data_IF_408343605350
#
_entry.id   IF_408343605350
#
_cell.length_a   1.000
_cell.length_b   1.000
_cell.length_c   1.000
_cell.angle_alpha   90.00
_cell.angle_beta   90.00
_cell.angle_gamma   90.00
#
_symmetry.space_group_name_H-M   'P 1'
#
loop_
_entity.id
_entity.type
_entity.pdbx_description
1 polymer ?
#
# COMPACT_ATOMS: atom_id res chain seq x y z
N UNK A 1 19.30 -12.55 40.68
CA UNK A 1 17.24 -12.36 40.57
C UNK A 1 17.44 -11.59 39.25
N UNK A 2 17.62 -12.19 37.77
CA UNK A 2 17.71 -12.07 36.43
C UNK A 2 16.21 -11.66 35.83
N UNK A 3 15.94 -10.51 35.65
CA UNK A 3 14.21 -9.86 34.95
C UNK A 3 14.44 -10.46 33.39
N UNK A 4 13.39 -11.02 32.98
CA UNK A 4 13.39 -11.74 31.82
C UNK A 4 13.37 -10.64 30.41
N UNK A 5 14.16 -10.04 29.87
CA UNK A 5 13.54 -9.18 28.86
C UNK A 5 12.79 -9.59 27.69
N UNK A 6 12.66 -10.72 27.55
CA UNK A 6 11.59 -11.06 26.42
C UNK A 6 10.60 -10.25 25.83
N UNK A 7 9.54 -10.41 27.12
CA UNK A 7 8.14 -10.46 27.12
C UNK A 7 7.59 -8.97 26.99
N UNK A 8 8.18 -8.12 26.32
CA UNK A 8 7.91 -7.13 26.11
C UNK A 8 7.61 -6.65 24.92
N UNK A 9 8.31 -7.20 23.86
CA UNK A 9 8.19 -6.58 22.31
C UNK A 9 7.26 -7.25 21.47
N UNK A 10 6.80 -8.51 22.11
CA UNK A 10 5.61 -9.31 21.25
C UNK A 10 4.66 -8.88 21.76
N UNK A 11 4.19 -8.07 22.65
CA UNK A 11 2.69 -7.19 23.19
C UNK A 11 2.77 -6.18 22.39
N UNK A 12 3.73 -5.31 21.79
CA UNK A 12 3.83 -3.92 21.21
C UNK A 12 3.04 -4.22 19.31
N UNK A 13 3.56 -5.57 18.83
CA UNK A 13 3.16 -5.88 17.32
C UNK A 13 1.72 -6.70 17.63
N UNK A 14 1.12 -6.47 18.52
CA UNK A 14 -0.22 -7.50 18.73
C UNK A 14 -1.56 -6.18 18.66
N UNK A 15 -0.92 -5.00 18.61
CA UNK A 15 -2.36 -3.97 18.96
C UNK A 15 -2.25 -3.66 17.45
N UNK A 16 -2.77 -4.39 16.48
CA UNK A 16 -3.50 -3.77 15.64
C UNK A 16 -4.63 -3.42 15.65
N UNK A 17 -5.16 -2.55 15.64
CA UNK A 17 -6.38 -1.86 16.29
C UNK A 17 -6.30 -0.48 16.99
N UNK A 18 -5.54 0.14 17.11
CA UNK A 18 -5.26 1.78 16.69
C UNK A 18 -6.00 1.91 15.59
N UNK A 19 -7.22 2.66 16.05
CA UNK A 19 -7.63 3.72 13.89
C UNK A 19 -6.83 5.01 14.25
N UNK A 20 -5.19 4.68 14.19
CA UNK A 20 -4.35 5.77 14.33
C UNK A 20 -3.49 5.20 13.06
N UNK A 21 -2.86 5.91 12.28
CA UNK A 21 -1.81 6.24 11.30
C UNK A 21 -1.05 6.65 11.94
N UNK A 22 0.84 6.16 11.74
CA UNK A 22 2.04 7.00 11.89
C UNK A 22 2.54 7.29 10.85
N UNK A 23 2.35 8.81 11.03
CA UNK A 23 3.26 9.58 9.73
C UNK A 23 4.91 9.82 10.14
N UNK A 24 5.08 9.89 9.01
CA UNK A 24 6.71 10.65 8.67
C UNK A 24 6.33 12.29 8.72
N UNK A 25 5.88 13.15 9.25
CA UNK A 25 5.74 14.68 8.90
C UNK A 25 7.21 14.77 8.14
N UNK A 26 7.31 15.87 6.84
CA UNK A 26 8.34 16.00 6.80
C UNK A 26 7.59 17.58 5.75
N UNK A 27 9.04 18.48 5.24
CA UNK A 27 8.44 19.35 4.44
C UNK A 27 9.05 19.53 3.11
N UNK A 28 8.04 19.92 1.86
CA UNK A 28 9.05 20.61 0.88
C UNK A 28 8.55 21.94 0.06
N UNK A 29 9.40 22.49 0.24
CA UNK A 29 9.69 23.97 0.45
C UNK A 29 8.63 24.92 1.73
N UNK A 30 7.75 25.66 1.46
CA UNK A 30 6.93 25.69 2.83
C UNK A 30 5.57 25.26 3.00
N UNK A 31 5.71 23.91 2.39
CA UNK A 31 4.72 23.11 2.37
C UNK A 31 4.51 21.58 3.31
N UNK A 32 3.58 21.27 4.39
CA UNK A 32 4.23 20.40 5.09
C UNK A 32 3.09 18.84 4.87
N UNK A 33 4.00 17.88 4.26
CA UNK A 33 3.27 16.48 4.06
C UNK A 33 4.11 15.46 5.10
N UNK A 34 2.88 14.47 4.46
CA UNK A 34 3.13 12.81 5.51
C UNK A 34 3.09 11.77 4.68
N UNK A 35 4.15 10.97 5.41
CA UNK A 35 4.17 9.56 4.22
C UNK A 35 4.16 8.84 5.88
N UNK A 36 3.61 7.55 5.27
CA UNK A 36 3.45 5.98 6.22
C UNK A 36 4.75 5.98 6.86
N UNK A 37 4.87 5.66 8.37
CA UNK A 37 6.20 5.17 9.12
C UNK A 37 6.41 4.17 7.86
N UNK A 38 5.36 2.67 8.26
CA UNK A 38 5.58 1.84 7.77
C UNK A 38 6.26 1.70 6.15
N UNK A 39 6.43 2.63 5.40
CA UNK A 39 6.47 2.59 3.95
C UNK A 39 7.77 2.96 3.98
N UNK A 40 8.16 3.69 5.01
CA UNK A 40 10.08 4.15 4.99
C UNK A 40 11.16 3.39 6.00
N UNK A 41 11.82 2.64 5.06
CA UNK A 41 12.91 1.88 5.63
C UNK A 41 14.18 2.89 6.63
N UNK A 42 14.68 3.95 5.91
CA UNK A 42 15.49 4.84 6.85
C UNK A 42 15.47 6.30 6.30
N UNK A 43 15.68 6.85 7.06
CA UNK A 43 15.88 8.91 6.97
C UNK A 43 17.16 9.34 6.71
N UNK A 44 18.14 9.62 6.16
CA UNK A 44 19.20 9.88 6.01
C UNK A 44 19.45 11.40 5.64
N UNK A 45 20.98 12.21 5.66
CA UNK A 45 20.63 13.74 5.41
C UNK A 45 21.31 13.12 3.85
N UNK A 46 20.40 14.00 2.79
CA UNK A 46 21.05 13.90 1.58
C UNK A 46 22.80 13.79 1.20
N UNK A 47 22.85 13.25 0.07
CA UNK A 47 24.12 12.68 -0.33
C UNK A 47 24.37 13.00 -1.44
N UNK A 48 25.56 13.29 -1.89
CA UNK A 48 26.07 13.69 -3.48
C UNK A 48 25.33 12.34 -4.43
N UNK A 49 24.30 13.11 -5.98
CA UNK A 49 23.78 12.10 -6.63
C UNK A 49 24.56 12.28 -7.85
N UNK A 50 24.65 10.97 -8.50
CA UNK A 50 25.38 10.91 -9.71
C UNK A 50 23.88 11.01 -10.81
N UNK A 51 24.11 11.68 -11.29
CA UNK A 51 22.97 12.32 -12.38
C UNK A 51 22.74 10.83 -13.65
N UNK A 52 21.82 10.49 -14.34
CA UNK A 52 21.62 9.53 -14.73
C UNK A 52 21.41 10.39 -16.24
N UNK A 53 22.05 9.31 -17.54
CA UNK A 53 21.36 9.93 -19.00
C UNK A 53 19.98 9.64 -18.75
N UNK A 54 19.00 10.33 -19.62
CA UNK A 54 18.02 10.06 -20.01
C UNK A 54 16.96 9.64 -18.85
N UNK A 55 17.03 10.01 -17.99
CA UNK A 55 16.15 9.84 -16.71
C UNK A 55 15.17 10.70 -16.67
N UNK A 56 13.88 10.12 -16.13
CA UNK A 56 12.50 10.71 -15.85
C UNK A 56 13.09 12.33 -15.37
N UNK A 57 12.19 13.04 -15.78
CA UNK A 57 13.01 14.77 -15.40
C UNK A 57 12.78 14.98 -13.47
N UNK A 58 11.95 14.44 -12.84
CA UNK A 58 11.62 14.25 -11.48
C UNK A 58 12.82 13.50 -11.04
N UNK A 59 13.68 12.93 -11.88
CA UNK A 59 15.22 11.53 -11.16
C UNK A 59 15.79 12.53 -11.16
N UNK A 60 16.68 12.97 -9.66
CA UNK A 60 17.91 13.36 -9.82
C UNK A 60 19.20 12.71 -10.38
N UNK A 61 18.97 11.27 -10.02
CA UNK A 61 20.13 10.42 -10.32
C UNK A 61 20.06 8.99 -9.52
N UNK A 62 21.04 8.92 -9.23
CA UNK A 62 21.19 7.54 -8.45
C UNK A 62 22.31 7.78 -6.96
N UNK A 63 22.32 7.29 -5.69
CA UNK A 63 23.05 6.91 -4.76
C UNK A 63 23.67 5.78 -4.29
N UNK A 64 24.53 5.34 -3.83
CA UNK A 64 25.42 4.70 -3.40
C UNK A 64 25.35 4.57 -1.69
N UNK A 65 24.51 4.16 -0.71
CA UNK A 65 24.91 4.26 0.74
C UNK A 65 25.47 3.76 1.30
N UNK A 66 25.73 2.59 1.05
CA UNK A 66 26.29 0.81 1.00
C UNK A 66 26.62 0.34 -0.33
N UNK A 67 26.10 -1.28 -0.28
CA UNK A 67 26.03 -1.81 -1.26
C UNK A 67 24.84 -2.01 -2.41
N UNK A 68 23.94 -1.05 -2.01
CA UNK A 68 22.65 -1.31 -2.93
C UNK A 68 22.59 0.34 -3.67
N UNK A 69 22.30 0.44 -4.98
CA UNK A 69 22.05 1.56 -5.48
C UNK A 69 20.81 1.85 -5.21
N UNK A 70 20.19 3.17 -5.39
CA UNK A 70 18.93 3.84 -4.95
C UNK A 70 18.54 5.18 -5.83
N UNK A 71 18.30 4.87 -6.53
CA UNK A 71 17.35 5.83 -6.89
C UNK A 71 16.59 7.18 -6.47
N UNK A 72 17.13 8.04 -6.67
CA UNK A 72 16.33 9.75 -6.22
C UNK A 72 15.91 10.69 -6.68
N UNK A 73 14.42 10.67 -6.41
CA UNK A 73 13.50 11.93 -6.44
C UNK A 73 13.10 12.76 -6.16
N UNK A 74 13.68 14.09 -7.09
CA UNK A 74 12.84 15.12 -6.31
C UNK A 74 11.78 14.87 -6.28
N UNK A 75 10.75 15.78 -4.80
CA UNK A 75 9.80 15.46 -4.71
C UNK A 75 9.29 17.01 -5.04
N UNK A 76 9.83 17.77 -4.98
CA UNK A 76 9.49 19.23 -5.17
C UNK A 76 9.59 19.19 -7.05
N UNK A 77 10.31 18.54 -7.82
CA UNK A 77 9.58 18.91 -9.25
C UNK A 77 8.71 18.03 -9.37
N UNK A 78 8.58 16.98 -9.07
CA UNK A 78 7.24 15.78 -8.84
C UNK A 78 6.06 16.79 -8.57
N UNK A 79 6.11 17.36 -7.18
CA UNK A 79 4.82 18.38 -6.90
C UNK A 79 4.85 19.99 -7.50
N UNK A 80 5.91 20.17 -8.54
CA UNK A 80 5.66 21.37 -9.27
C UNK A 80 5.86 22.49 -8.48
N UNK A 81 6.97 21.76 -6.75
CA UNK A 81 6.89 23.01 -6.04
C UNK A 81 8.49 23.92 -6.76
N UNK A 82 8.50 25.01 -5.50
CA UNK A 82 10.20 25.53 -5.62
C UNK A 82 11.44 24.30 -5.24
N UNK A 83 12.04 23.72 -6.06
CA UNK A 83 13.41 23.54 -5.33
C UNK A 83 13.87 24.21 -4.54
N UNK A 84 14.41 23.81 -3.08
CA UNK A 84 15.73 24.66 -2.16
C UNK A 84 16.61 24.88 -2.94
N UNK A 85 17.50 25.72 -2.90
CA UNK A 85 18.75 25.86 -2.50
C UNK A 85 19.57 25.01 -1.74
N UNK A 86 20.16 23.71 -2.11
CA UNK A 86 20.93 22.92 -1.38
C UNK A 86 22.04 23.32 -0.17
N UNK A 87 20.49 24.00 1.02
CA UNK A 87 20.74 24.40 2.37
C UNK A 87 22.04 23.50 2.80
N UNK A 88 22.31 22.12 2.38
CA UNK A 88 23.18 21.09 3.21
C UNK A 88 22.70 20.88 4.52
N UNK A 89 21.57 20.50 3.86
CA UNK A 89 20.50 20.12 5.26
C UNK A 89 19.32 18.89 4.82
N UNK A 90 19.25 18.99 3.57
CA UNK A 90 18.31 18.61 2.67
C UNK A 90 18.85 16.78 2.71
N UNK A 91 17.51 16.24 3.13
CA UNK A 91 17.27 15.06 4.13
C UNK A 91 16.54 14.05 2.60
N UNK A 92 16.93 12.68 2.36
CA UNK A 92 16.19 11.43 2.09
C UNK A 92 15.54 10.66 2.92
N UNK A 93 14.17 10.70 2.61
CA UNK A 93 13.47 9.41 2.79
C UNK A 93 13.43 8.36 2.06
N UNK A 94 14.38 7.31 2.50
CA UNK A 94 14.21 6.29 1.82
C UNK A 94 13.32 5.20 2.21
N UNK A 95 12.79 4.69 0.63
CA UNK A 95 11.37 3.86 1.01
C UNK A 95 11.91 2.27 0.14
N UNK A 96 10.86 1.30 0.39
CA UNK A 96 11.57 0.35 -0.31
C UNK A 96 9.88 -0.26 -0.67
N UNK A 97 9.94 -0.38 -2.11
CA UNK A 97 8.53 -0.65 -2.79
C UNK A 97 8.86 -2.03 -3.66
N UNK A 98 7.78 -3.04 -3.33
CA UNK A 98 8.00 -4.17 -4.45
C UNK A 98 9.78 -4.58 -4.89
N UNK A 99 10.11 -4.50 -3.74
CA UNK A 99 12.05 -4.99 -3.89
C UNK A 99 12.80 -3.83 -4.43
N UNK A 100 12.52 -2.84 -4.53
CA UNK A 100 13.08 -1.52 -5.11
C UNK A 100 13.44 -0.58 -3.82
N UNK A 101 14.42 0.14 -4.11
CA UNK A 101 14.55 0.77 -2.92
C UNK A 101 14.35 2.76 -3.87
N UNK A 102 14.36 3.48 -3.43
CA UNK A 102 13.47 4.81 -3.85
C UNK A 102 14.07 5.92 -2.76
N UNK A 103 14.74 6.80 -3.03
CA UNK A 103 14.97 7.91 -1.88
C UNK A 103 14.36 8.98 -2.31
N UNK A 104 13.44 9.70 -1.80
CA UNK A 104 12.71 10.61 -1.61
C UNK A 104 13.28 12.24 -1.22
N UNK A 105 14.05 13.05 -1.88
CA UNK A 105 14.47 14.16 -1.55
C UNK A 105 13.68 15.33 -1.17
N UNK A 106 13.62 15.80 0.10
CA UNK A 106 12.99 16.42 1.11
C UNK A 106 13.72 17.41 1.88
N UNK A 107 12.97 18.48 1.86
CA UNK A 107 13.84 19.70 2.41
C UNK A 107 14.19 19.13 4.03
N UNK A 108 12.99 19.17 4.79
CA UNK A 108 12.99 18.70 6.36
C UNK A 108 12.07 17.46 7.02
N UNK A 109 13.02 16.96 7.95
CA UNK A 109 11.79 16.19 8.70
C UNK A 109 11.31 16.69 9.74
N UNK A 110 10.50 16.87 10.07
CA UNK A 110 9.83 17.65 11.12
C UNK A 110 9.76 16.24 12.82
N UNK A 111 9.34 15.53 12.14
CA UNK A 111 8.93 14.14 13.10
C UNK A 111 8.16 13.02 12.73
N UNK A 112 7.29 12.51 13.50
CA UNK A 112 6.65 11.30 14.17
C UNK A 112 5.24 11.44 14.30
N UNK A 113 4.23 11.45 13.87
CA UNK A 113 3.15 11.86 14.15
C UNK A 113 2.11 10.85 14.38
N UNK A 114 1.47 10.56 14.85
CA UNK A 114 -0.34 9.83 15.28
C UNK A 114 -1.49 10.39 14.96
N UNK A 115 -2.13 10.49 13.86
CA UNK A 115 -3.48 10.92 13.45
C UNK A 115 -4.30 9.67 13.25
N UNK A 116 -5.55 10.28 13.75
CA UNK A 116 -6.61 8.90 13.79
C UNK A 116 -6.96 9.04 12.19
N UNK A 117 -7.42 7.74 11.72
CA UNK A 117 -8.05 7.86 10.37
C UNK A 117 -9.37 8.65 9.97
N UNK A 118 -9.94 9.15 11.10
CA UNK A 118 -11.05 9.52 11.17
C UNK A 118 -11.15 11.10 10.80
N UNK A 119 -9.72 11.96 11.11
CA UNK A 119 -9.12 13.01 10.70
C UNK A 119 -8.66 13.35 9.33
N UNK A 120 -8.19 12.14 9.06
CA UNK A 120 -7.61 12.14 7.35
C UNK A 120 -8.84 12.29 6.50
N UNK A 121 -8.69 13.58 5.72
CA UNK A 121 -10.57 13.54 4.76
C UNK A 121 -9.49 12.96 3.19
N UNK A 122 -10.29 12.86 2.32
CA UNK A 122 -10.09 12.16 1.10
C UNK A 122 -10.57 13.97 0.50
N UNK A 123 -8.69 13.97 -0.80
CA UNK A 123 -9.15 15.43 -1.25
C UNK A 123 -10.63 15.11 -2.18
N UNK A 124 -11.24 16.30 -2.21
CA UNK A 124 -11.89 16.14 -3.90
C UNK A 124 -11.19 16.15 -4.92
N UNK A 125 -12.19 14.98 -5.79
CA UNK A 125 -11.36 15.12 -7.20
C UNK A 125 -11.17 16.81 -7.67
N UNK A 126 -12.38 17.62 -7.50
CA UNK A 126 -11.68 19.04 -7.91
C UNK A 126 -10.57 19.75 -7.61
N UNK A 127 -9.77 19.49 -6.69
CA UNK A 127 -9.02 19.97 -6.34
C UNK A 127 -7.83 19.42 -7.01
N UNK A 128 -8.00 18.54 -8.02
CA UNK A 128 -7.02 17.94 -8.94
C UNK A 128 -7.55 18.18 -10.59
N UNK A 129 -8.62 18.92 -10.93
CA UNK A 129 -8.74 18.97 -11.70
C UNK A 129 -9.99 17.86 -12.73
N UNK A 130 -10.46 16.95 -11.45
CA UNK A 130 -10.82 16.21 -12.28
C UNK A 130 -9.81 14.82 -12.48
N UNK A 131 -8.86 14.77 -12.03
CA UNK A 131 -7.53 13.53 -12.48
C UNK A 131 -7.20 13.11 -10.86
N UNK A 132 -6.76 11.95 -10.86
CA UNK A 132 -6.32 11.40 -9.37
C UNK A 132 -5.07 11.90 -8.90
N UNK A 133 -4.83 13.11 -8.10
CA UNK A 133 -3.54 13.54 -7.27
C UNK A 133 -2.63 12.37 -6.77
N UNK A 134 -1.53 12.55 -5.90
CA UNK A 134 -0.60 12.15 -5.50
C UNK A 134 -0.99 12.31 -4.27
N UNK A 135 -2.03 12.46 -3.78
CA UNK A 135 -2.34 12.47 -2.20
C UNK A 135 -3.63 11.38 -1.93
N UNK A 136 -3.08 10.43 -0.75
CA UNK A 136 -4.45 9.82 -0.25
C UNK A 136 -5.36 10.62 0.81
N UNK A 137 -4.75 11.58 1.19
CA UNK A 137 -5.68 12.87 2.31
C UNK A 137 -5.35 13.54 2.61
N UNK A 138 -5.46 14.59 3.25
CA UNK A 138 -5.50 15.82 4.13
C UNK A 138 -6.13 14.84 5.80
N UNK A 139 -5.13 16.35 6.62
CA UNK A 139 -5.01 15.97 7.67
C UNK A 139 -5.30 17.19 8.40
N UNK A 140 -5.82 17.50 9.14
CA UNK A 140 -5.43 18.73 10.20
C UNK A 140 -4.70 18.24 11.77
N UNK A 141 -3.63 18.38 11.89
CA UNK A 141 -3.02 18.25 13.14
C UNK A 141 -2.34 19.52 13.59
N UNK A 142 -2.61 19.86 15.06
CA UNK A 142 -1.94 20.84 15.37
C UNK A 142 -2.12 22.40 14.87
N UNK A 143 -3.26 22.31 14.34
CA UNK A 143 -3.65 23.79 13.47
C UNK A 143 -3.21 23.55 12.35
N UNK A 144 -2.16 22.30 11.82
CA UNK A 144 -1.57 22.42 10.18
C UNK A 144 -2.08 21.89 9.58
N UNK A 145 -2.36 22.07 8.25
CA UNK A 145 -2.26 20.92 7.30
C UNK A 145 -1.70 20.08 6.85
N UNK A 146 -1.52 18.58 6.47
CA UNK A 146 -0.73 17.93 6.22
C UNK A 146 -1.18 17.46 5.20
N UNK A 147 -0.66 17.19 4.23
CA UNK A 147 -0.89 16.36 2.99
C UNK A 147 -0.19 14.95 2.67
N UNK A 148 -1.08 14.29 3.00
CA UNK A 148 -0.60 12.55 2.93
C UNK A 148 -0.58 12.41 1.39
N UNK A 149 0.66 11.85 1.57
CA UNK A 149 1.08 11.06 -0.09
C UNK A 149 1.14 9.77 -0.37
N UNK A 150 0.90 9.39 -1.76
CA UNK A 150 0.53 8.28 -2.31
C UNK A 150 1.59 8.08 -3.00
N UNK A 151 3.29 7.33 -1.90
CA UNK A 151 4.31 7.18 -2.76
C UNK A 151 4.49 6.07 -3.77
N UNK A 152 3.49 4.94 -3.37
CA UNK A 152 3.34 3.93 -4.33
C UNK A 152 2.90 4.29 -6.11
N UNK A 153 1.84 5.55 -6.14
CA UNK A 153 1.24 5.87 -7.30
C UNK A 153 2.37 6.56 -8.18
N UNK A 154 3.44 7.86 -6.68
CA UNK A 154 4.06 8.64 -7.47
C UNK A 154 5.15 7.43 -8.18
N UNK A 155 5.66 6.39 -7.75
CA UNK A 155 6.89 5.31 -8.36
C UNK A 155 6.28 4.44 -9.45
N UNK A 156 4.79 4.30 -9.60
CA UNK A 156 4.13 3.38 -10.91
C UNK A 156 4.26 4.92 -11.67
N UNK A 157 4.43 6.25 -11.82
CA UNK A 157 4.63 6.84 -12.47
C UNK A 157 5.40 7.10 -13.38
N UNK A 158 6.70 7.10 -12.17
CA UNK A 158 8.01 7.15 -12.59
C UNK A 158 8.60 6.23 -13.07
N UNK A 159 8.24 4.92 -12.93
CA UNK A 159 8.86 3.84 -12.97
C UNK A 159 7.60 2.70 -13.33
N UNK A 160 6.83 2.43 -14.34
CA UNK A 160 5.37 2.27 -14.99
C UNK A 160 6.05 0.42 -14.58
N UNK A 161 7.36 -0.27 -14.82
CA UNK A 161 7.44 -1.22 -14.93
C UNK A 161 7.57 -2.08 -13.55
N UNK A 162 7.53 -1.20 -12.15
CA UNK A 162 7.95 -1.68 -11.00
C UNK A 162 6.52 -2.09 -10.32
N UNK A 163 5.22 -1.37 -10.93
CA UNK A 163 3.99 -1.72 -10.58
C UNK A 163 3.51 -2.80 -11.47
N UNK A 164 2.49 -3.01 -11.12
CA UNK A 164 1.29 -4.05 -11.74
C UNK A 164 1.78 -4.18 -12.73
N UNK A 165 1.98 -5.31 -13.52
CA UNK A 165 2.09 -5.00 -14.83
C UNK A 165 0.81 -6.07 -16.31
N UNK A 166 -0.17 -5.75 -16.30
CA UNK A 166 -1.15 -6.00 -17.21
C UNK A 166 -0.77 -7.06 -18.14
N UNK A 167 0.26 -6.70 -19.30
CA UNK A 167 0.95 -7.49 -19.77
C UNK A 167 1.29 -8.87 -19.33
N UNK A 168 1.37 -9.18 -17.79
CA UNK A 168 1.41 -11.08 -17.06
C UNK A 168 0.49 -11.33 -17.31
N UNK A 169 -0.49 -11.00 -17.72
CA UNK A 169 -1.75 -11.61 -17.22
C UNK A 169 -1.73 -12.34 -19.16
N UNK A 170 -1.53 -11.58 -20.04
CA UNK A 170 -1.67 -11.91 -21.57
C UNK A 170 -0.97 -13.05 -21.50
N UNK A 171 0.26 -12.98 -20.83
CA UNK A 171 1.25 -14.25 -21.21
C UNK A 171 0.39 -15.82 -20.52
N UNK A 172 -0.32 -15.40 -19.52
CA UNK A 172 -1.06 -16.61 -19.21
C UNK A 172 -2.00 -17.22 -20.28
N UNK A 173 -2.04 -16.92 -21.47
CA UNK A 173 -2.92 -17.85 -22.51
C UNK A 173 -4.46 -17.45 -22.40
N UNK A 174 -5.25 -17.95 -23.35
CA UNK A 174 -6.48 -17.40 -23.54
C UNK A 174 -7.39 -18.30 -22.04
N UNK A 175 -8.12 -17.53 -21.39
CA UNK A 175 -9.22 -17.96 -20.23
C UNK A 175 -10.56 -18.05 -20.22
N UNK A 176 -11.26 -19.10 -19.68
CA UNK A 176 -12.72 -18.84 -19.21
C UNK A 176 -12.84 -17.96 -19.14
N UNK A 177 -14.08 -17.33 -18.74
CA UNK A 177 -14.78 -16.20 -18.17
C UNK A 177 -15.01 -17.31 -16.96
N UNK A 178 -14.92 -17.07 -15.64
CA UNK A 178 -15.61 -17.47 -14.52
C UNK A 178 -16.48 -16.66 -13.91
N UNK A 179 -17.34 -17.35 -13.35
CA UNK A 179 -18.79 -16.49 -12.64
C UNK A 179 -18.78 -15.93 -11.01
N UNK A 180 -17.08 -16.70 -10.34
CA UNK A 180 -16.65 -16.30 -9.10
C UNK A 180 -16.63 -14.94 -9.04
N UNK A 181 -17.25 -14.00 -7.95
CA UNK A 181 -16.98 -12.69 -7.44
C UNK A 181 -15.29 -13.05 -6.69
N UNK A 182 -14.71 -11.73 -7.11
CA UNK A 182 -13.67 -11.53 -5.97
C UNK A 182 -13.49 -9.90 -5.72
N UNK A 183 -13.33 -10.27 -4.07
CA UNK A 183 -13.48 -8.84 -3.50
C UNK A 183 -12.20 -8.36 -3.23
N UNK A 184 -12.12 -7.00 -3.61
CA UNK A 184 -10.68 -6.05 -3.43
C UNK A 184 -10.59 -5.24 -2.67
N UNK A 185 -9.74 -5.17 -1.71
CA UNK A 185 -9.96 -3.92 -0.85
C UNK A 185 -8.30 -3.50 -1.18
N UNK A 186 -8.82 -2.35 -1.46
CA UNK A 186 -7.28 -1.48 -1.81
C UNK A 186 -7.40 0.04 -2.18
N UNK A 187 -6.77 0.37 -1.07
CA UNK A 187 -7.08 2.29 -0.74
C UNK A 187 -6.52 3.03 -2.17
N UNK A 188 -5.13 2.74 -3.12
CA UNK A 188 -5.03 3.50 -4.14
C UNK A 188 -5.72 2.88 -5.53
N UNK A 189 -6.45 4.31 -5.78
CA UNK A 189 -7.27 4.06 -7.09
C UNK A 189 -6.76 3.80 -8.23
N UNK A 190 -5.25 3.97 -8.20
CA UNK A 190 -4.93 3.53 -9.10
C UNK A 190 -4.46 2.34 -9.45
N UNK A 191 -3.88 1.62 -8.21
CA UNK A 191 -3.88 0.05 -8.30
C UNK A 191 -4.86 -0.58 -7.82
N UNK A 192 -5.84 -0.45 -7.16
CA UNK A 192 -6.99 -1.32 -7.39
C UNK A 192 -7.86 -1.29 -8.58
N UNK A 193 -7.53 0.05 -9.71
CA UNK A 193 -8.33 -0.58 -11.07
C UNK A 193 -7.00 -1.29 -11.65
N UNK A 194 -6.15 -1.02 -11.49
CA UNK A 194 -5.28 -2.56 -12.71
C UNK A 194 -5.34 -3.68 -11.84
N UNK A 195 -5.23 -4.04 -10.64
CA UNK A 195 -5.74 -4.79 -10.09
C UNK A 195 -6.99 -5.46 -10.95
N UNK A 196 -8.09 -5.00 -10.79
CA UNK A 196 -9.35 -5.20 -11.00
C UNK A 196 -9.04 -5.88 -13.12
N UNK A 197 -8.45 -4.67 -13.47
CA UNK A 197 -8.53 -4.86 -15.15
C UNK A 197 -7.53 -6.71 -15.18
N UNK A 198 -6.40 -6.68 -14.62
CA UNK A 198 -6.03 -7.92 -14.70
C UNK A 198 -6.44 -8.71 -14.38
N UNK A 199 -7.20 -8.69 -13.45
CA UNK A 199 -8.72 -10.11 -13.04
C UNK A 199 -9.75 -10.08 -13.85
N UNK A 200 -9.99 -9.20 -14.51
CA UNK A 200 -11.08 -8.98 -15.89
C UNK A 200 -10.23 -9.85 -16.72
N UNK A 201 -9.30 -9.64 -17.34
CA UNK A 201 -8.37 -10.16 -17.99
C UNK A 201 -8.26 -11.72 -17.91
N UNK A 202 -7.93 -12.02 -16.72
CA UNK A 202 -7.86 -13.23 -16.39
C UNK A 202 -9.12 -13.74 -16.69
N UNK A 203 -10.17 -13.80 -16.67
CA UNK A 203 -11.40 -14.32 -16.66
C UNK A 203 -12.46 -13.95 -15.81
N UNK A 204 -11.97 -13.50 -14.29
CA UNK A 204 -12.80 -13.05 -13.53
C UNK A 204 -13.45 -11.67 -13.64
N UNK A 205 -14.82 -11.78 -14.35
CA UNK A 205 -15.82 -10.93 -14.55
C UNK A 205 -16.60 -9.97 -13.00
N UNK A 206 -16.90 -10.96 -12.02
CA UNK A 206 -17.24 -10.16 -10.98
C UNK A 206 -16.89 -9.80 -10.16
N UNK A 207 -16.01 -8.40 -9.68
CA UNK A 207 -15.08 -7.70 -8.98
C UNK A 207 -15.65 -7.01 -8.10
N UNK A 208 -15.88 -6.85 -6.72
CA UNK A 208 -16.17 -5.59 -5.76
C UNK A 208 -14.93 -5.13 -5.62
N UNK A 209 -15.01 -3.73 -5.12
CA UNK A 209 -14.13 -2.95 -4.93
C UNK A 209 -14.44 -2.64 -3.49
N UNK A 210 -13.63 -2.35 -2.77
CA UNK A 210 -13.29 -1.48 -1.49
C UNK A 210 -12.26 -0.84 -0.93
N UNK A 211 -12.59 0.49 -0.66
CA UNK A 211 -11.42 1.44 -0.47
C UNK A 211 -10.50 1.61 1.01
N UNK A 212 -10.59 0.31 1.92
CA UNK A 212 -10.15 0.03 3.24
C UNK A 212 -11.16 -1.31 4.12
N UNK A 213 -10.17 -1.87 4.90
CA UNK A 213 -10.46 -3.15 4.83
C UNK A 213 -11.95 -3.08 6.31
N UNK A 214 -12.49 -1.98 6.63
CA UNK A 214 -13.44 -1.71 7.11
C UNK A 214 -15.04 -2.06 5.94
N UNK A 215 -14.90 -1.44 4.68
CA UNK A 215 -16.10 -1.69 3.76
C UNK A 215 -16.08 -2.70 3.37
N UNK A 216 -14.77 -3.67 2.94
CA UNK A 216 -14.50 -5.12 3.00
C UNK A 216 -15.28 -5.79 4.34
N UNK A 217 -15.37 -5.41 5.37
CA UNK A 217 -15.75 -6.17 6.23
C UNK A 217 -17.43 -6.13 6.20
N UNK A 218 -17.95 -4.45 6.16
CA UNK A 218 -19.13 -4.66 6.10
C UNK A 218 -20.12 -4.96 5.41
N UNK A 219 -19.49 -4.85 3.98
CA UNK A 219 -20.03 -6.13 2.68
C UNK A 219 -20.10 -7.31 2.68
N UNK A 220 -19.08 -8.24 3.66
CA UNK A 220 -18.92 -9.48 4.35
C UNK A 220 -19.87 -10.45 5.06
N UNK A 221 -20.18 -8.44 6.29
CA UNK A 221 -21.51 -8.97 6.84
C UNK A 221 -22.51 -8.82 6.70
N UNK A 222 -22.89 -7.69 5.72
CA UNK A 222 -24.14 -7.85 4.61
C UNK A 222 -24.73 -9.34 3.66
N UNK A 223 -23.29 -9.64 3.14
CA UNK A 223 -23.54 -11.20 2.17
C UNK A 223 -23.53 -12.15 3.58
N UNK A 224 -23.35 -12.16 4.47
CA UNK A 224 -23.31 -13.39 5.02
C UNK A 224 -24.70 -13.43 5.99
N UNK A 225 -25.59 -12.02 6.21
CA UNK A 225 -26.70 -11.88 6.48
C UNK A 225 -27.99 -12.11 5.89
N UNK A 226 -27.96 -12.13 3.84
CA UNK A 226 -28.40 -12.77 3.27
C UNK A 226 -28.98 -14.10 3.20
N UNK A 227 -28.30 -14.61 4.35
CA UNK A 227 -28.45 -16.34 4.42
C UNK A 227 -28.51 -17.20 3.10
N UNK A 228 -28.04 -16.61 1.82
CA UNK A 228 -27.46 -17.91 0.88
C UNK A 228 -25.63 -18.36 1.30
N UNK A 229 -25.45 -18.52 0.18
CA UNK A 229 -24.14 -19.31 1.06
C UNK A 229 -23.13 -18.34 0.31
N UNK A 230 -22.44 -18.21 1.36
CA UNK A 230 -21.28 -16.90 1.38
C UNK A 230 -20.24 -17.17 -0.09
N UNK A 231 -20.06 -18.46 -0.22
CA UNK A 231 -19.36 -18.24 -1.57
C UNK A 231 -19.53 -18.09 -2.85
N UNK A 232 -21.50 -17.93 -2.83
CA UNK A 232 -22.06 -17.60 -4.03
C UNK A 232 -21.73 -15.68 -4.27
N UNK A 233 -21.83 -15.16 -2.87
CA UNK A 233 -21.33 -13.92 -2.84
C UNK A 233 -19.52 -13.54 -3.27
N UNK A 234 -18.78 -14.14 -2.07
CA UNK A 234 -17.02 -14.31 -2.32
C UNK A 234 -16.78 -14.84 -2.70
N UNK A 235 -16.11 -15.58 -3.81
CA UNK A 235 -14.94 -16.41 -4.07
C UNK A 235 -13.77 -16.64 -2.89
N UNK A 236 -13.08 -15.46 -3.29
CA UNK A 236 -12.05 -14.86 -2.64
C UNK A 236 -11.87 -13.64 -2.26
N UNK A 237 -10.99 -13.19 -1.17
CA UNK A 237 -10.91 -11.33 -1.00
C UNK A 237 -9.31 -11.63 -0.97
N UNK A 238 -8.81 -10.80 -1.82
CA UNK A 238 -7.56 -10.05 -2.44
C UNK A 238 -7.22 -8.73 -1.43
N UNK A 239 -7.16 -8.40 -0.34
CA UNK A 239 -6.60 -7.30 0.56
C UNK A 239 -5.26 -6.74 0.39
N UNK A 240 -5.07 -5.09 0.15
CA UNK A 240 -3.76 -4.66 0.85
C UNK A 240 -4.09 -4.77 1.91
N UNK A 241 -2.35 -4.50 2.75
CA UNK A 241 -2.65 -4.59 4.22
C UNK A 241 -2.72 -3.43 4.79
N UNK A 242 -1.80 -2.28 3.82
CA UNK A 242 -2.06 -0.98 4.40
C UNK A 242 -3.28 -0.23 3.97
N UNK A 243 -3.66 -0.05 4.46
CA UNK A 243 -5.00 1.00 4.25
C UNK A 243 -5.98 1.48 5.18
N UNK A 244 -6.72 2.64 5.30
CA UNK A 244 -7.50 3.44 6.39
C UNK A 244 -8.36 2.67 6.56
N UNK A 245 -8.90 2.85 8.04
CA UNK A 245 -9.88 2.84 9.01
C UNK A 245 -9.90 1.26 9.49
N UNK A 246 -9.51 0.14 8.76
CA UNK A 246 -9.25 -1.09 8.93
C UNK A 246 -8.07 -1.58 7.89
N UNK A 247 -6.92 -2.05 8.70
CA UNK A 247 -5.90 -2.62 7.90
C UNK A 247 -5.69 -4.49 7.37
N UNK A 248 -5.51 -4.66 6.41
CA UNK A 248 -5.84 -5.96 5.97
C UNK A 248 -5.23 -7.04 6.54
N UNK A 249 -4.60 -6.85 8.13
CA UNK A 249 -4.49 -8.08 8.88
C UNK A 249 -5.38 -7.82 10.05
N UNK A 250 -6.10 -7.08 10.24
CA UNK A 250 -7.37 -7.08 10.93
C UNK A 250 -8.65 -7.57 10.41
N UNK A 251 -8.29 -6.81 8.72
CA UNK A 251 -9.37 -7.79 7.96
C UNK A 251 -9.53 -8.89 8.32
N UNK A 252 -8.31 -9.78 8.00
CA UNK A 252 -7.87 -11.29 7.88
C UNK A 252 -8.62 -11.70 9.43
N UNK A 253 -7.56 -11.25 10.75
CA UNK A 253 -7.81 -11.62 12.00
C UNK A 253 -9.87 -11.49 12.10
N UNK A 254 -10.72 -11.07 11.64
CA UNK A 254 -12.19 -10.88 11.74
C UNK A 254 -12.39 -12.04 10.45
N UNK A 255 -12.21 -11.77 9.73
CA UNK A 255 -12.51 -12.76 8.46
C UNK A 255 -12.13 -14.71 9.02
N UNK A 256 -10.83 -14.64 9.42
CA UNK A 256 -10.66 -16.21 9.98
C UNK A 256 -11.20 -16.34 11.14
N UNK A 257 -11.36 -15.49 11.96
CA UNK A 257 -12.29 -15.69 13.50
C UNK A 257 -13.91 -16.29 12.80
N UNK A 258 -13.90 -15.83 12.14
CA UNK A 258 -15.56 -15.85 11.69
C UNK A 258 -16.12 -17.09 11.53
N UNK A 259 -17.13 -18.13 11.93
CA UNK A 259 -17.68 -19.30 11.19
C UNK A 259 -17.72 -19.70 10.04
N UNK A 260 -18.56 -18.95 9.20
CA UNK A 260 -18.89 -18.59 7.85
C UNK A 260 -18.06 -18.41 6.83
N UNK A 261 -17.41 -16.76 7.33
CA UNK A 261 -16.39 -16.27 7.02
C UNK A 261 -14.93 -16.92 6.72
N UNK A 262 -14.81 -17.91 7.51
CA UNK A 262 -13.69 -18.24 7.63
C UNK A 262 -13.14 -19.14 6.59
N UNK A 263 -14.12 -19.88 5.66
CA UNK A 263 -13.77 -20.10 4.55
C UNK A 263 -13.44 -19.61 3.17
N UNK A 264 -13.73 -18.61 3.30
CA UNK A 264 -13.17 -17.74 2.37
C UNK A 264 -11.83 -17.66 2.50
N UNK A 265 -11.53 -18.02 1.38
CA UNK A 265 -9.96 -17.43 0.82
C UNK A 265 -9.33 -16.54 0.79
N UNK A 266 -8.63 -15.97 1.63
CA UNK A 266 -7.80 -14.86 1.53
C UNK A 266 -6.78 -14.26 0.95
N UNK A 267 -5.83 -13.73 0.63
CA UNK A 267 -4.64 -13.54 -0.27
C UNK A 267 -4.36 -12.28 0.50
N UNK A 268 -3.28 -11.95 1.45
CA UNK A 268 -2.67 -10.57 1.35
C UNK A 268 -1.91 -10.21 -0.05
N UNK A 269 -2.13 -8.90 -0.52
CA UNK A 269 -1.70 -8.34 -2.01
C UNK A 269 -0.69 -7.51 -1.84
N UNK A 270 0.52 -7.14 -1.22
CA UNK A 270 1.24 -5.87 -0.70
C UNK A 270 2.45 -5.29 -1.32
N UNK A 271 2.83 -3.98 -1.62
CA UNK A 271 3.76 -3.68 -1.89
C UNK A 271 4.81 -3.92 -1.05
N UNK A 272 4.70 -3.73 0.45
CA UNK A 272 5.22 -3.81 1.47
C UNK A 272 5.12 -5.94 2.55
N UNK A 273 6.11 -5.78 2.20
CA UNK A 273 6.02 -7.85 2.81
C UNK A 273 7.30 -8.04 3.08
N UNK A 274 7.17 -7.39 4.43
CA UNK A 274 8.39 -7.52 5.45
C UNK A 274 8.33 -9.55 5.89
N UNK A 275 9.38 -9.66 5.98
CA UNK A 275 9.42 -11.18 7.14
C UNK A 275 8.45 -11.02 8.10
N UNK A 276 8.47 -9.89 8.76
CA UNK A 276 7.39 -9.75 10.10
C UNK A 276 6.02 -9.73 9.65
N UNK A 277 5.84 -8.96 8.81
CA UNK A 277 4.41 -9.10 8.14
C UNK A 277 4.04 -10.89 8.01
N UNK A 278 5.16 -11.44 6.78
CA UNK A 278 4.77 -12.62 6.56
C UNK A 278 4.04 -13.60 7.72
N UNK A 279 5.02 -13.64 9.06
CA UNK A 279 4.64 -14.42 9.81
C UNK A 279 3.45 -14.08 10.83
N UNK A 280 3.51 -12.40 10.43
CA UNK A 280 2.42 -11.80 10.99
C UNK A 280 0.75 -12.49 10.49
N UNK A 281 0.87 -12.18 9.41
CA UNK A 281 -0.78 -12.38 8.19
C UNK A 281 -0.76 -14.38 8.31
N UNK A 282 0.46 -14.64 8.21
CA UNK A 282 0.45 -16.45 8.71
C UNK A 282 -0.19 -16.97 9.96
N UNK A 283 0.38 -16.21 10.84
CA UNK A 283 -0.70 -16.56 12.52
C UNK A 283 -1.85 -15.92 12.52
N UNK A 284 -2.42 -14.70 11.58
CA UNK A 284 -3.84 -14.63 11.11
C UNK A 284 -4.63 -14.99 10.46
N UNK A 285 -3.89 -16.34 9.74
CA UNK A 285 -4.96 -17.34 9.04
C UNK A 285 -5.06 -16.60 7.28
N UNK A 286 -4.20 -15.99 7.10
CA UNK A 286 -4.09 -15.67 5.46
C UNK A 286 -3.92 -17.03 4.91
N UNK A 287 -4.25 -16.80 4.08
CA UNK A 287 -4.07 -18.46 2.93
C UNK A 287 -2.91 -18.41 2.14
N UNK A 288 -2.92 -17.27 1.65
CA UNK A 288 -1.59 -16.54 1.11
C UNK A 288 -0.98 -15.00 1.10
N UNK A 289 0.40 -14.93 0.84
CA UNK A 289 1.01 -13.26 0.73
C UNK A 289 1.95 -13.49 -0.21
N UNK A 290 1.30 -12.06 -0.89
CA UNK A 290 2.14 -12.18 -2.70
C UNK A 290 2.49 -11.05 -2.38
N UNK A 291 3.80 -10.30 -2.85
CA UNK A 291 4.30 -8.63 -3.33
C UNK A 291 3.19 -8.59 -4.74
N UNK A 292 2.96 -7.07 -4.49
CA UNK A 292 2.01 -6.83 -5.92
C UNK A 292 2.50 -6.63 -7.16
N UNK A 293 3.35 -6.60 -7.36
CA UNK A 293 4.13 -6.93 -8.82
C UNK A 293 3.82 -8.21 -9.16
N UNK A 294 3.70 -9.36 -8.57
CA UNK A 294 3.49 -10.44 -9.15
C UNK A 294 2.16 -10.96 -9.36
N UNK A 295 1.58 -10.17 -10.08
CA UNK A 295 0.14 -10.32 -10.46
C UNK A 295 -0.75 -11.73 -11.15
N UNK A 296 0.85 -12.14 -12.07
CA UNK A 296 0.45 -13.69 -12.49
C UNK A 296 -0.04 -14.61 -11.51
N UNK A 297 0.89 -14.19 -10.40
CA UNK A 297 1.24 -15.42 -9.35
C UNK A 297 0.25 -15.36 -8.47
N UNK A 298 -0.72 -13.87 -8.20
CA UNK A 298 -2.05 -13.83 -7.68
C UNK A 298 -3.06 -14.88 -8.79
N UNK A 299 -3.13 -14.51 -9.66
CA UNK A 299 -4.13 -15.04 -10.39
C UNK A 299 -4.08 -16.59 -10.23
N UNK A 300 -2.90 -16.83 -10.33
CA UNK A 300 -2.85 -18.77 -10.19
C UNK A 300 -3.12 -19.23 -8.96
N UNK A 301 -3.21 -17.91 -7.74
CA UNK A 301 -3.49 -18.63 -6.41
C UNK A 301 -4.90 -18.53 -5.82
N UNK A 302 -5.54 -17.50 -6.73
CA UNK A 302 -6.82 -17.58 -7.02
C UNK A 302 -7.46 -18.70 -7.45
N UNK A 303 -7.06 -19.19 -8.58
CA UNK A 303 -7.41 -20.08 -9.35
C UNK A 303 -7.21 -21.90 -8.36
N UNK A 304 -6.08 -21.76 -8.14
CA UNK A 304 -5.89 -22.40 -7.24
C UNK A 304 -6.88 -22.83 -5.69
N UNK A 305 -7.08 -21.64 -5.13
CA UNK A 305 -7.74 -21.50 -3.84
C UNK A 305 -9.63 -21.48 -4.06
N UNK A 306 -9.85 -21.71 -5.50
CA UNK A 306 -11.20 -21.40 -5.61
C UNK A 306 -11.57 -22.07 -6.28
N UNK A 307 -11.00 -23.65 -7.08
CA UNK A 307 -10.77 -24.62 -7.53
C UNK A 307 -11.47 -25.92 -6.31
N UNK A 308 -11.19 -25.81 -5.50
CA UNK A 308 -11.13 -26.50 -3.94
C UNK A 308 -12.22 -25.95 -3.27
N UNK A 309 -13.24 -25.02 -3.66
CA UNK A 309 -14.42 -24.46 -2.78
C UNK A 309 -15.65 -24.40 -4.18
#
# INVERSE_FOLDING_TARGET
MAIPESANKTSILLESGTNELEIIEFTVADETFGINVAKVREIMVAQAVKPMPNSHHVVEGVFKPRDEIITVISLAKYLGLPECENSGRDIFVVTHFNNLSFAFHVHTVVGIDRISWTAIKKPDKAVYGGQDGAATGIAEFQGRLITILDFEKIIAEISPESSIQVEAIEKMGERHTMEKTILVAEDSMLLSKLIIECLHKAGYKNTIKTDNGQEAWDYLLEAKESGDPIKDHVACIVSDIEMPLMDGHRLTKLVKEDLVLKKIPLILFSSLISEEMRIKGKQLGADEQISKPEIGKLVSLIDKLTENH
#
